data_IF_385744297030
#
_entry.id   IF_385744297030
#
_cell.length_a   1.000
_cell.length_b   1.000
_cell.length_c   1.000
_cell.angle_alpha   90.00
_cell.angle_beta   90.00
_cell.angle_gamma   90.00
#
_symmetry.space_group_name_H-M   'P 1'
#
loop_
_entity.id
_entity.type
_entity.pdbx_description
1 polymer ?
#
# COMPACT_ATOMS: atom_id res chain seq x y z
N UNK A 1 38.00 -25.96 44.77
CA UNK A 1 38.41 -25.82 42.86
C UNK A 1 37.57 -24.98 42.35
N UNK A 2 38.66 -23.48 42.18
CA UNK A 2 38.37 -22.20 41.49
C UNK A 2 38.14 -22.71 40.45
N UNK A 3 36.63 -21.98 39.44
CA UNK A 3 37.14 -22.39 38.17
C UNK A 3 36.93 -20.67 37.40
N UNK A 4 38.20 -20.84 36.81
CA UNK A 4 38.06 -19.39 36.38
C UNK A 4 37.33 -19.73 34.75
N UNK A 5 36.50 -18.85 34.32
CA UNK A 5 36.33 -18.34 32.66
C UNK A 5 36.48 -17.34 32.17
N UNK A 6 37.40 -17.54 31.53
CA UNK A 6 38.05 -16.48 30.56
C UNK A 6 37.10 -15.34 30.48
N UNK A 7 37.08 -14.22 30.07
CA UNK A 7 36.53 -13.45 30.13
C UNK A 7 36.45 -12.96 28.35
N UNK A 8 35.69 -13.31 27.27
CA UNK A 8 35.62 -13.29 25.62
C UNK A 8 35.52 -11.52 25.50
N UNK A 9 36.42 -11.12 25.38
CA UNK A 9 36.72 -10.05 24.79
C UNK A 9 36.10 -9.74 23.14
N UNK A 10 35.42 -9.29 22.99
CA UNK A 10 35.48 -8.74 21.91
C UNK A 10 34.08 -8.29 21.55
N UNK A 11 33.08 -7.62 21.32
CA UNK A 11 32.00 -7.44 20.92
C UNK A 11 32.42 -6.78 19.66
N UNK A 12 32.28 -7.57 18.28
CA UNK A 12 32.74 -7.27 16.81
C UNK A 12 31.21 -6.75 16.74
N UNK A 13 31.52 -5.55 16.10
CA UNK A 13 30.17 -4.76 15.40
C UNK A 13 30.24 -5.29 14.23
N UNK A 14 29.39 -6.10 13.74
CA UNK A 14 29.19 -6.70 12.44
C UNK A 14 28.57 -5.74 11.86
N UNK A 15 28.74 -5.31 10.74
CA UNK A 15 28.06 -4.30 10.10
C UNK A 15 27.09 -4.69 9.58
N UNK A 16 25.92 -3.89 10.22
CA UNK A 16 24.65 -4.39 9.30
C UNK A 16 24.17 -5.07 8.07
N UNK A 17 23.44 -5.41 8.08
CA UNK A 17 23.06 -6.74 7.02
C UNK A 17 22.60 -5.38 6.30
N UNK A 18 23.26 -5.59 4.71
CA UNK A 18 22.76 -4.47 3.43
C UNK A 18 21.23 -5.30 2.98
N UNK A 19 20.14 -4.42 3.48
CA UNK A 19 19.10 -5.49 2.98
C UNK A 19 18.56 -5.09 1.56
N UNK A 20 19.33 -4.24 1.13
CA UNK A 20 18.98 -3.25 -0.18
C UNK A 20 18.72 -4.98 -1.51
N UNK A 21 19.32 -5.45 -1.72
CA UNK A 21 19.12 -7.03 -2.24
C UNK A 21 17.75 -7.14 -1.79
N UNK A 22 17.57 -7.54 -0.69
CA UNK A 22 17.01 -8.47 -0.36
C UNK A 22 15.63 -7.82 -0.29
N UNK A 23 15.10 -6.28 -0.26
CA UNK A 23 14.04 -5.34 -0.48
C UNK A 23 13.73 -5.70 -1.66
N UNK A 24 14.83 -5.17 -2.91
CA UNK A 24 14.63 -5.72 -4.33
C UNK A 24 13.89 -6.87 -4.70
N UNK A 25 14.16 -8.04 -3.91
CA UNK A 25 14.10 -9.10 -4.37
C UNK A 25 12.36 -9.56 -3.95
N UNK A 26 12.48 -8.80 -2.48
CA UNK A 26 10.96 -9.38 -2.31
C UNK A 26 9.63 -8.14 -2.37
N UNK A 27 10.17 -7.19 -2.92
CA UNK A 27 9.75 -6.01 -3.66
C UNK A 27 9.10 -6.47 -4.82
N UNK A 28 9.24 -6.83 -5.84
CA UNK A 28 9.02 -7.76 -7.07
C UNK A 28 7.87 -8.56 -7.20
N UNK A 29 7.70 -9.13 -5.87
CA UNK A 29 6.11 -10.20 -5.74
C UNK A 29 5.73 -9.26 -4.46
N UNK A 30 4.16 -10.15 -4.15
CA UNK A 30 3.05 -10.11 -3.36
C UNK A 30 4.20 -10.71 -2.05
N UNK A 31 3.93 -9.81 -0.97
CA UNK A 31 4.39 -10.54 0.22
C UNK A 31 3.05 -11.36 0.40
N UNK A 32 3.72 -12.84 0.86
CA UNK A 32 2.91 -13.98 1.50
C UNK A 32 3.35 -14.50 2.45
N UNK A 33 4.45 -14.20 2.90
CA UNK A 33 5.42 -14.90 4.38
C UNK A 33 5.16 -14.09 5.58
N UNK A 34 5.27 -12.81 5.54
CA UNK A 34 5.12 -11.68 6.58
C UNK A 34 3.24 -11.26 6.26
N UNK A 35 3.06 -10.91 7.31
CA UNK A 35 1.87 -10.00 8.20
C UNK A 35 1.50 -9.00 7.06
N UNK A 36 0.98 -8.67 6.74
CA UNK A 36 0.89 -7.47 6.09
C UNK A 36 0.40 -6.04 6.85
N UNK A 37 0.92 -5.58 6.67
CA UNK A 37 0.05 -3.59 7.48
C UNK A 37 -1.10 -3.54 6.88
N UNK A 38 -2.45 -3.14 7.46
CA UNK A 38 -3.45 -2.67 7.32
C UNK A 38 -3.31 -1.40 8.21
N UNK A 39 -4.15 -0.58 7.26
CA UNK A 39 -4.40 1.14 7.56
C UNK A 39 -5.94 1.65 7.60
N UNK A 40 -6.60 1.96 8.19
CA UNK A 40 -8.13 2.97 7.89
C UNK A 40 -7.90 4.16 7.69
N UNK A 41 -8.48 4.73 6.52
CA UNK A 41 -8.71 6.20 6.62
C UNK A 41 -9.72 6.42 5.44
N UNK A 42 -9.83 7.91 5.15
CA UNK A 42 -10.71 8.07 4.05
C UNK A 42 -9.52 9.49 2.96
N UNK A 43 -9.95 8.93 1.57
CA UNK A 43 -8.64 9.71 0.51
C UNK A 43 -9.42 10.92 0.03
N UNK A 44 -9.35 12.12 0.62
CA UNK A 44 -9.78 13.27 0.29
C UNK A 44 -8.75 13.70 -1.07
N UNK A 45 -9.91 14.21 -2.49
CA UNK A 45 -9.27 14.80 -3.47
C UNK A 45 -9.39 16.00 -3.58
N UNK A 46 -8.12 16.69 -3.87
CA UNK A 46 -7.77 17.98 -3.81
C UNK A 46 -8.43 18.60 -4.68
N UNK A 47 -9.08 18.31 -5.91
CA UNK A 47 -9.79 18.64 -7.17
C UNK A 47 -11.37 18.48 -6.48
N UNK A 48 -11.30 17.49 -6.36
CA UNK A 48 -13.02 17.97 -5.80
C UNK A 48 -13.96 18.27 -4.68
N UNK A 49 -12.50 18.40 -3.82
CA UNK A 49 -12.64 18.86 -2.39
C UNK A 49 -13.61 17.82 -1.35
N UNK A 50 -13.72 16.35 -1.89
CA UNK A 50 -14.63 15.67 -1.67
C UNK A 50 -13.45 14.19 -1.57
N UNK A 51 -14.43 13.53 -0.60
CA UNK A 51 -13.55 11.92 -0.42
C UNK A 51 -14.33 10.63 -1.41
N UNK A 52 -13.09 10.12 -2.03
CA UNK A 52 -13.38 8.84 -2.96
C UNK A 52 -14.34 8.03 -2.11
N UNK A 53 -15.20 7.58 -2.44
CA UNK A 53 -16.20 6.29 -2.50
C UNK A 53 -15.95 5.01 -3.53
N UNK A 54 -16.17 3.70 -2.75
CA UNK A 54 -16.37 2.69 -3.48
C UNK A 54 -17.43 2.44 -3.49
N UNK A 55 -18.33 2.25 -4.59
CA UNK A 55 -20.16 1.66 -4.70
C UNK A 55 -20.27 0.57 -5.73
N UNK A 56 -20.22 0.00 -4.93
CA UNK A 56 -19.66 -1.47 -5.81
C UNK A 56 -18.47 -1.50 -6.85
N UNK A 57 -19.20 -1.53 -8.07
CA UNK A 57 -18.35 -1.52 -9.21
C UNK A 57 -17.79 0.26 -9.29
N UNK A 58 -18.68 0.95 -9.20
CA UNK A 58 -18.31 2.43 -9.38
C UNK A 58 -17.24 2.99 -8.25
N UNK A 59 -16.64 4.10 -8.55
CA UNK A 59 -15.34 4.86 -8.00
C UNK A 59 -15.85 6.17 -8.27
N UNK A 60 -15.72 6.95 -7.00
CA UNK A 60 -15.95 8.27 -7.25
C UNK A 60 -15.56 9.31 -6.24
N UNK A 61 -14.65 10.58 -6.51
CA UNK A 61 -14.73 11.08 -5.11
C UNK A 61 -16.22 12.41 -5.20
N UNK A 62 -16.35 12.34 -4.28
CA UNK A 62 -17.74 12.95 -4.36
C UNK A 62 -18.55 12.91 -3.29
N UNK A 63 -18.30 11.96 -2.13
CA UNK A 63 -18.79 11.46 -0.70
C UNK A 63 -18.25 12.83 0.19
N UNK A 64 -19.31 13.34 1.26
CA UNK A 64 -18.73 13.89 2.31
C UNK A 64 -17.86 13.24 3.56
N UNK A 65 -17.27 14.11 4.14
CA UNK A 65 -16.63 13.50 5.79
C UNK A 65 -17.42 12.69 5.85
N UNK A 66 -16.97 11.74 6.80
CA UNK A 66 -17.37 10.69 7.45
C UNK A 66 -18.57 9.74 6.47
N UNK A 67 -18.66 9.47 5.07
CA UNK A 67 -19.67 8.61 4.73
C UNK A 67 -18.87 6.99 4.71
N UNK A 68 -20.02 6.45 5.23
CA UNK A 68 -19.57 5.29 5.22
C UNK A 68 -18.91 4.17 4.26
N UNK A 69 -19.04 4.45 2.87
CA UNK A 69 -18.65 4.30 1.29
C UNK A 69 -17.19 4.89 1.06
N UNK A 70 -17.12 5.68 2.09
CA UNK A 70 -15.55 6.77 1.84
C UNK A 70 -14.63 5.99 2.48
N UNK A 71 -14.93 5.30 3.59
CA UNK A 71 -14.11 4.59 4.32
C UNK A 71 -13.48 3.13 3.60
N UNK A 72 -11.98 3.67 3.44
CA UNK A 72 -10.89 2.64 3.04
C UNK A 72 -10.31 2.12 3.83
N UNK A 73 -9.94 0.42 3.54
CA UNK A 73 -9.09 0.00 4.14
C UNK A 73 -7.66 -0.24 3.19
N UNK A 74 -6.52 0.03 3.72
CA UNK A 74 -5.30 0.02 2.57
C UNK A 74 -4.53 -0.97 3.41
N UNK A 75 -3.97 -1.91 2.82
CA UNK A 75 -3.72 -3.30 2.79
C UNK A 75 -2.05 -2.49 2.28
N UNK A 76 -0.88 -3.79 2.83
CA UNK A 76 0.28 -2.93 2.19
C UNK A 76 0.68 -4.81 1.13
N UNK A 77 1.05 -4.59 0.00
CA UNK A 77 1.21 -5.73 -0.59
C UNK A 77 2.55 -5.99 -0.02
N UNK A 78 3.55 -5.15 -0.85
CA UNK A 78 5.11 -5.48 -0.44
C UNK A 78 5.94 -4.31 -0.42
N UNK A 79 7.00 -4.14 -0.18
CA UNK A 79 8.35 -3.35 -0.10
C UNK A 79 7.61 -1.90 -1.05
N UNK A 80 8.27 -1.02 -0.72
CA UNK A 80 8.37 0.19 -2.08
C UNK A 80 6.73 0.82 -1.98
N UNK A 81 6.25 0.96 -0.31
CA UNK A 81 4.55 1.43 -0.19
C UNK A 81 3.59 1.02 -1.25
N UNK A 82 3.70 -0.52 -1.86
CA UNK A 82 2.78 -1.10 -2.70
C UNK A 82 1.57 -1.51 -1.81
N UNK A 83 0.58 -1.18 -2.06
CA UNK A 83 -0.93 -1.32 -1.48
C UNK A 83 -1.93 -1.46 -2.06
N UNK A 84 -2.70 -2.46 -1.53
CA UNK A 84 -4.14 -2.69 -1.77
C UNK A 84 -5.43 -1.59 -1.77
N UNK A 85 -6.31 -1.21 -1.81
CA UNK A 85 -6.71 -0.09 -1.62
C UNK A 85 -8.14 -0.78 -1.62
N UNK A 86 -9.05 -1.21 -0.60
CA UNK A 86 -10.98 -1.69 -0.51
C UNK A 86 -11.87 -1.16 0.12
N UNK A 87 -12.47 -0.93 -0.44
CA UNK A 87 -13.63 -0.26 0.30
C UNK A 87 -14.20 -0.75 1.66
N UNK A 88 -14.61 -0.22 2.71
CA UNK A 88 -14.73 -0.96 3.91
C UNK A 88 -16.03 -1.45 4.01
N UNK A 89 -16.86 -0.65 3.44
CA UNK A 89 -18.48 -0.88 3.21
C UNK A 89 -19.23 -1.99 2.09
N UNK A 90 -18.22 -1.55 0.98
CA UNK A 90 -18.75 -2.01 -0.07
C UNK A 90 -18.03 -3.79 -0.75
N UNK A 91 -16.90 -3.68 0.09
CA UNK A 91 -15.66 -5.01 0.02
C UNK A 91 -15.28 -5.25 -1.43
N UNK A 92 -15.37 -4.23 -2.08
CA UNK A 92 -14.40 -4.15 -3.01
C UNK A 92 -13.52 -3.54 -3.19
N UNK A 93 -12.44 -3.97 -4.10
CA UNK A 93 -10.89 -3.27 -4.39
C UNK A 93 -10.82 -2.34 -5.24
N UNK A 94 -10.06 -1.33 -5.39
CA UNK A 94 -9.95 -0.46 -5.94
C UNK A 94 -8.97 -0.78 -7.06
N UNK A 95 -9.63 -0.77 -8.46
CA UNK A 95 -8.16 -1.43 -9.54
C UNK A 95 -8.61 -0.48 -10.77
N UNK A 96 -7.23 -0.75 -11.73
CA UNK A 96 -7.51 -0.10 -12.88
C UNK A 96 -8.10 -1.07 -14.25
N UNK A 97 -8.58 -0.37 -15.16
CA UNK A 97 -9.11 -0.98 -16.02
C UNK A 97 -7.75 -0.58 -17.29
N UNK A 98 -7.85 -1.52 -18.02
CA UNK A 98 -7.21 -1.21 -19.28
C UNK A 98 -7.26 0.00 -20.11
N UNK A 99 -8.34 0.81 -19.67
CA UNK A 99 -8.91 1.89 -20.01
C UNK A 99 -8.39 2.99 -19.48
N UNK A 100 -7.60 2.74 -18.49
CA UNK A 100 -7.55 3.68 -17.26
C UNK A 100 -8.49 4.30 -16.27
N UNK A 101 -9.78 3.84 -16.82
CA UNK A 101 -10.68 4.13 -15.55
C UNK A 101 -10.31 2.96 -14.59
N UNK A 102 -10.69 3.58 -13.43
CA UNK A 102 -11.03 3.22 -12.17
C UNK A 102 -12.19 2.18 -11.80
N UNK A 103 -12.28 1.07 -10.69
CA UNK A 103 -13.36 0.18 -11.25
C UNK A 103 -13.18 -0.49 -9.80
N UNK A 104 -14.47 -1.22 -9.13
CA UNK A 104 -14.50 -1.58 -8.12
C UNK A 104 -14.62 -2.86 -8.77
N UNK A 105 -13.31 -4.10 -7.59
CA UNK A 105 -13.78 -5.52 -7.92
C UNK A 105 -13.84 -6.19 -6.41
N UNK A 106 -14.72 -7.64 -7.42
CA UNK A 106 -14.51 -8.42 -5.45
C UNK A 106 -12.85 -8.84 -5.61
N UNK A 107 -12.35 -9.73 -6.45
CA UNK A 107 -10.90 -9.95 -6.49
C UNK A 107 -9.85 -8.93 -6.64
N UNK A 108 -9.40 -9.16 -5.22
CA UNK A 108 -7.91 -7.82 -5.51
C UNK A 108 -6.67 -8.57 -5.76
N UNK A 109 -6.41 -9.75 -6.37
CA UNK A 109 -5.14 -10.69 -6.29
C UNK A 109 -4.03 -9.60 -7.74
N UNK A 110 -4.84 -9.64 -8.31
CA UNK A 110 -4.11 -9.08 -9.82
C UNK A 110 -3.36 -7.58 -9.75
N UNK A 111 -2.22 -7.46 -10.36
CA UNK A 111 -1.38 -6.01 -10.44
C UNK A 111 -2.12 -5.02 -10.79
N UNK A 112 -3.73 -5.39 -11.29
CA UNK A 112 -4.28 -4.24 -11.77
C UNK A 112 -4.85 -3.53 -10.66
N UNK A 113 -5.23 -4.04 -9.25
CA UNK A 113 -5.42 -3.63 -7.86
C UNK A 113 -4.25 -3.01 -7.14
N UNK A 114 -3.33 -3.09 -6.87
CA UNK A 114 -2.12 -2.62 -6.49
C UNK A 114 -1.49 -1.46 -6.97
N UNK A 115 -1.46 -0.19 -5.79
CA UNK A 115 -0.86 0.99 -6.04
C UNK A 115 0.69 1.28 -5.84
N UNK A 116 1.43 1.95 -6.11
CA UNK A 116 2.56 2.86 -5.10
C UNK A 116 1.69 3.81 -4.77
N UNK A 117 2.03 4.28 -2.99
CA UNK A 117 1.51 5.41 -2.56
C UNK A 117 2.65 5.95 -2.34
N UNK A 118 2.78 7.74 -3.62
CA UNK A 118 4.03 8.40 -3.14
C UNK A 118 3.75 9.80 -2.74
N UNK A 119 4.36 10.02 -1.87
CA UNK A 119 4.21 11.46 -0.89
C UNK A 119 5.09 12.52 -2.16
N UNK A 120 4.37 13.35 -2.67
CA UNK A 120 4.42 14.38 -3.95
C UNK A 120 5.43 15.38 -3.18
N UNK A 121 6.32 16.12 -4.25
CA UNK A 121 6.87 17.06 -3.25
C UNK A 121 6.14 18.26 -2.64
N UNK A 122 4.95 18.48 -3.48
CA UNK A 122 4.03 19.53 -2.58
C UNK A 122 2.91 19.12 -1.62
N UNK A 123 3.73 17.57 -0.98
CA UNK A 123 3.16 17.21 0.32
C UNK A 123 1.88 16.10 0.28
N UNK A 124 1.32 16.52 -1.39
CA UNK A 124 -0.06 16.10 -1.43
C UNK A 124 0.61 14.15 -2.03
N UNK A 125 -0.48 13.22 -1.79
CA UNK A 125 -0.12 12.01 -2.12
C UNK A 125 -1.00 11.46 -2.89
N UNK A 126 -0.06 11.07 -3.91
CA UNK A 126 -0.46 10.25 -5.25
C UNK A 126 -0.68 9.03 -5.19
N UNK A 127 -1.17 8.10 -5.90
CA UNK A 127 -1.24 6.49 -6.17
C UNK A 127 -1.37 6.12 -7.30
N UNK A 128 -0.12 6.04 -8.18
CA UNK A 128 0.15 5.13 -9.46
C UNK A 128 -0.14 3.65 -9.32
N UNK A 129 -0.47 3.02 -10.59
CA UNK A 129 -0.70 1.95 -10.43
C UNK A 129 0.45 1.34 -11.04
N UNK A 130 0.49 0.13 -10.10
CA UNK A 130 1.85 -0.92 -10.21
C UNK A 130 1.85 -1.34 -11.57
N UNK A 131 0.34 -2.08 -12.19
CA UNK A 131 0.63 -2.30 -13.70
C UNK A 131 0.43 -1.86 -14.69
N UNK A 132 0.09 -0.11 -14.78
CA UNK A 132 0.21 0.92 -15.73
C UNK A 132 0.67 1.71 -15.17
N UNK A 133 2.06 1.90 -15.54
CA UNK A 133 3.03 2.71 -15.20
C UNK A 133 3.08 4.26 -15.80
N UNK A 134 3.16 4.79 -15.43
CA UNK A 134 2.28 6.61 -15.55
C UNK A 134 0.81 6.65 -15.21
N UNK A 135 0.19 6.25 -14.79
CA UNK A 135 -1.38 5.99 -14.34
C UNK A 135 -1.61 6.30 -13.17
N UNK A 136 -2.11 7.24 -12.75
CA UNK A 136 -2.64 7.69 -11.76
C UNK A 136 -4.03 7.51 -11.32
N UNK A 137 -4.61 7.29 -9.76
CA UNK A 137 -5.68 7.36 -9.25
C UNK A 137 -6.25 9.23 -9.64
N UNK A 138 -7.15 9.55 -10.42
CA UNK A 138 -7.54 10.44 -10.52
C UNK A 138 -8.92 10.67 -11.10
#
# INVERSE_FOLDING_TARGET
LILFFPLSTKGENQPSPNFNQYVRDQGAMSDQLSRRQVREYQLYSRTSGRHVQVTGRRISATAEDGNKFAKLIVETDTFGSRVRIKGAESEKYICMSKRGKLIGKPNGKSKDCIFTEIVLENNYTAFQNARYEGWFMA
#
